data_IF_290436051555
#
_entry.id   IF_290436051555
#
_cell.length_a   1.000
_cell.length_b   1.000
_cell.length_c   1.000
_cell.angle_alpha   90.00
_cell.angle_beta   90.00
_cell.angle_gamma   90.00
#
_symmetry.space_group_name_H-M   'P 1'
#
loop_
_entity.id
_entity.type
_entity.pdbx_description
1 polymer ?
#
# COMPACT_ATOMS: atom_id res chain seq x y z
N UNK A 1 24.68 2.99 -0.89
CA UNK A 1 24.08 3.63 -2.39
C UNK A 1 22.30 4.19 -2.38
N UNK A 2 21.62 3.46 -1.65
CA UNK A 2 20.25 3.26 -1.75
C UNK A 2 19.12 4.98 -1.17
N UNK A 3 19.82 4.85 0.20
CA UNK A 3 19.50 6.28 0.68
C UNK A 3 18.99 7.32 -0.03
N UNK A 4 20.15 7.58 -0.61
CA UNK A 4 20.06 8.86 -1.90
C UNK A 4 18.77 9.13 -2.29
N UNK A 5 18.21 7.67 -3.01
CA UNK A 5 17.41 8.01 -4.61
C UNK A 5 15.67 8.46 -3.71
N UNK A 6 15.39 8.08 -1.95
CA UNK A 6 14.22 8.48 -1.79
C UNK A 6 14.21 9.85 -1.52
N UNK A 7 15.31 10.42 -0.96
CA UNK A 7 15.82 12.03 -1.04
C UNK A 7 15.67 12.71 -2.34
N UNK A 8 16.14 12.17 -3.11
CA UNK A 8 16.33 12.49 -4.21
C UNK A 8 15.11 12.75 -4.65
N UNK A 9 13.86 11.40 -4.65
CA UNK A 9 12.25 11.84 -4.99
C UNK A 9 11.53 12.74 -4.04
N UNK A 10 11.67 12.76 -3.42
CA UNK A 10 11.32 13.65 -2.36
C UNK A 10 11.06 15.49 -2.96
N UNK A 11 12.60 15.55 -3.37
CA UNK A 11 13.16 17.06 -4.16
C UNK A 11 12.50 17.49 -5.37
N UNK A 12 12.44 16.36 -6.17
CA UNK A 12 12.27 16.16 -7.35
C UNK A 12 10.18 16.35 -7.24
N UNK A 13 9.64 15.56 -6.19
CA UNK A 13 8.30 15.96 -6.36
C UNK A 13 7.91 17.16 -5.50
N UNK A 14 8.77 17.52 -4.70
CA UNK A 14 8.45 18.98 -4.06
C UNK A 14 8.57 20.27 -5.50
N UNK A 15 9.49 20.27 -5.93
CA UNK A 15 10.03 21.12 -7.11
C UNK A 15 9.56 21.38 -8.12
N UNK A 16 9.03 19.63 -9.11
CA UNK A 16 8.77 19.93 -10.11
C UNK A 16 8.10 18.88 -10.21
N UNK A 17 6.17 19.31 -9.63
CA UNK A 17 4.82 17.63 -9.94
C UNK A 17 5.69 17.02 -11.61
N UNK A 18 5.28 17.88 -12.27
CA UNK A 18 5.17 17.01 -14.03
C UNK A 18 6.44 16.23 -14.31
N UNK A 19 7.74 16.71 -13.77
CA UNK A 19 8.64 15.67 -13.73
C UNK A 19 8.40 14.83 -12.42
N UNK A 20 7.68 14.93 -11.18
CA UNK A 20 7.66 13.76 -10.95
C UNK A 20 6.61 12.83 -11.59
N UNK A 21 5.66 13.15 -12.32
CA UNK A 21 4.16 12.36 -12.39
C UNK A 21 5.28 11.38 -14.05
N UNK A 22 6.20 11.57 -14.39
CA UNK A 22 6.74 10.95 -15.63
C UNK A 22 8.34 10.32 -15.47
N UNK A 23 8.23 10.39 -13.65
CA UNK A 23 10.13 9.91 -13.62
C UNK A 23 9.87 8.48 -13.88
N UNK A 24 11.05 7.89 -14.55
CA UNK A 24 11.39 6.42 -14.90
C UNK A 24 12.57 5.89 -13.92
N UNK A 25 12.27 4.94 -13.40
CA UNK A 25 13.00 4.36 -12.29
C UNK A 25 13.78 3.19 -13.10
N UNK A 26 14.84 3.29 -12.96
CA UNK A 26 15.57 1.87 -13.37
C UNK A 26 15.46 0.88 -12.45
N UNK A 27 15.36 -0.56 -12.83
CA UNK A 27 14.94 -1.64 -12.28
C UNK A 27 15.78 -2.08 -10.70
N UNK A 28 16.67 -1.47 -10.36
CA UNK A 28 17.48 -1.82 -9.18
C UNK A 28 16.88 -0.62 -8.54
N UNK A 29 16.66 0.52 -9.05
CA UNK A 29 15.93 1.70 -7.97
C UNK A 29 14.50 1.24 -7.69
N UNK A 30 13.84 0.81 -8.30
CA UNK A 30 12.52 0.41 -8.49
C UNK A 30 12.10 -0.83 -7.57
N UNK A 31 12.90 -1.91 -7.91
CA UNK A 31 13.32 -2.75 -7.31
C UNK A 31 13.48 -2.84 -5.55
N UNK A 32 14.40 -1.70 -4.48
CA UNK A 32 14.63 -1.24 -4.00
C UNK A 32 13.53 -0.42 -3.38
N UNK A 33 12.75 0.22 -3.97
CA UNK A 33 11.78 1.25 -3.51
C UNK A 33 10.29 0.19 -3.03
N UNK A 34 10.18 -0.92 -3.99
CA UNK A 34 9.12 -1.49 -4.13
C UNK A 34 9.55 -2.90 -2.86
N UNK A 35 11.03 -3.06 -2.14
CA UNK A 35 11.32 -4.17 -1.02
C UNK A 35 11.26 -2.99 -0.01
N UNK A 36 11.28 -2.04 -0.42
CA UNK A 36 11.23 -1.10 0.99
C UNK A 36 9.99 -0.55 1.19
N UNK A 37 9.18 -1.11 0.31
CA UNK A 37 7.06 -0.42 0.43
C UNK A 37 6.32 -1.24 0.85
N UNK A 38 6.68 -2.91 1.21
CA UNK A 38 6.08 -3.82 1.56
C UNK A 38 6.92 -4.81 2.23
N UNK A 39 7.11 -4.80 4.13
CA UNK A 39 7.73 -5.84 4.66
C UNK A 39 6.72 -6.98 4.76
N UNK A 40 7.05 -8.35 4.68
CA UNK A 40 6.61 -9.43 5.41
C UNK A 40 7.15 -10.17 6.36
N UNK A 41 6.53 -9.94 7.27
CA UNK A 41 6.80 -10.66 8.99
C UNK A 41 5.62 -11.66 9.06
N UNK A 42 6.02 -12.84 9.03
CA UNK A 42 5.34 -13.94 9.20
C UNK A 42 4.32 -14.06 8.29
N UNK A 43 2.61 -14.13 8.81
CA UNK A 43 1.73 -14.16 7.52
C UNK A 43 0.96 -12.55 7.37
N UNK A 44 1.95 -11.10 7.77
CA UNK A 44 1.67 -9.84 7.34
C UNK A 44 2.30 -9.36 6.45
N UNK A 45 1.87 -8.45 5.59
CA UNK A 45 2.01 -7.65 5.05
C UNK A 45 2.09 -6.08 5.33
N UNK A 46 3.37 -5.33 5.52
CA UNK A 46 3.00 -4.30 6.55
C UNK A 46 3.51 -3.03 4.60
N UNK A 47 2.92 -2.34 4.11
CA UNK A 47 2.70 -1.75 2.87
C UNK A 47 3.20 0.10 3.88
N UNK A 48 4.02 0.39 2.95
CA UNK A 48 4.46 2.10 4.05
C UNK A 48 3.69 3.02 2.99
N UNK A 49 2.88 3.64 2.77
CA UNK A 49 2.22 4.80 2.16
C UNK A 49 3.80 5.79 2.01
N UNK A 50 3.98 6.08 2.93
CA UNK A 50 5.03 7.31 2.97
C UNK A 50 6.45 6.78 1.90
N UNK A 51 6.73 5.46 1.31
CA UNK A 51 7.57 5.28 0.63
C UNK A 51 6.81 5.28 -0.95
N UNK A 52 5.82 4.37 -0.90
CA UNK A 52 4.95 4.45 -2.12
C UNK A 52 5.03 5.56 -2.75
N UNK A 53 4.44 6.65 -2.19
CA UNK A 53 3.98 8.31 -2.74
C UNK A 53 4.97 8.89 -3.35
N UNK A 54 6.45 8.23 -3.18
CA UNK A 54 7.23 9.02 -3.48
C UNK A 54 8.01 8.59 -5.06
N UNK A 55 7.26 7.68 -5.20
CA UNK A 55 7.53 6.88 -6.59
C UNK A 55 6.30 6.62 -7.59
N UNK A 56 5.67 5.99 -7.06
CA UNK A 56 4.00 5.48 -7.58
C UNK A 56 3.37 6.73 -8.54
N UNK A 57 3.54 6.28 -9.96
CA UNK A 57 2.87 6.55 -10.73
C UNK A 57 2.43 5.20 -12.16
N UNK A 58 1.99 6.62 -13.20
CA UNK A 58 0.94 5.32 -14.02
C UNK A 58 2.00 4.79 -14.75
N UNK A 59 3.32 4.81 -14.83
CA UNK A 59 4.53 4.10 -15.42
C UNK A 59 4.73 3.15 -14.82
N UNK A 60 4.28 2.93 -13.10
CA UNK A 60 4.57 1.60 -12.53
C UNK A 60 4.05 1.41 -11.26
N UNK A 61 2.50 1.55 -11.64
CA UNK A 61 1.56 1.22 -11.30
C UNK A 61 1.46 -0.62 -10.99
N UNK A 62 1.62 -1.16 -12.69
CA UNK A 62 1.49 -2.25 -12.25
C UNK A 62 2.83 -3.09 -11.82
N UNK A 63 4.13 -2.49 -11.94
CA UNK A 63 5.27 -2.73 -10.69
C UNK A 63 4.43 -2.70 -9.75
N UNK A 64 3.67 -2.06 -8.92
CA UNK A 64 3.59 -2.14 -7.02
C UNK A 64 2.63 -3.20 -6.92
N UNK A 65 1.48 -3.40 -7.79
CA UNK A 65 0.40 -4.35 -7.69
C UNK A 65 0.92 -5.58 -7.86
N UNK A 66 2.09 -5.77 -8.75
CA UNK A 66 2.74 -6.93 -9.15
C UNK A 66 3.11 -7.57 -7.59
N UNK A 67 4.09 -6.32 -7.29
CA UNK A 67 5.15 -6.81 -6.29
C UNK A 67 4.11 -7.03 -4.85
N UNK A 68 3.14 -6.40 -4.91
CA UNK A 68 2.04 -6.62 -3.94
C UNK A 68 1.69 -8.38 -3.90
N UNK A 69 0.91 -8.44 -5.06
CA UNK A 69 0.65 -10.05 -5.01
C UNK A 69 1.32 -11.20 -4.85
N UNK A 70 2.51 -10.70 -5.33
CA UNK A 70 3.71 -11.71 -5.20
C UNK A 70 3.40 -12.07 -4.26
N UNK A 71 3.89 -11.24 -2.97
CA UNK A 71 3.63 -11.46 -1.35
C UNK A 71 2.50 -11.70 -0.72
N UNK A 72 1.75 -11.51 -1.43
CA UNK A 72 -0.21 -12.08 -0.99
C UNK A 72 0.27 -13.58 -1.61
N UNK A 73 0.51 -14.10 -2.31
CA UNK A 73 0.36 -15.70 -2.98
C UNK A 73 1.05 -16.40 -2.11
N UNK A 74 2.64 -15.69 -2.25
CA UNK A 74 3.63 -15.96 -1.15
C UNK A 74 3.28 -16.54 0.43
N UNK A 75 2.47 -15.55 0.81
CA UNK A 75 1.82 -15.94 2.03
C UNK A 75 0.68 -16.57 2.61
N UNK A 76 -0.47 -16.43 1.06
CA UNK A 76 -1.70 -17.47 0.77
C UNK A 76 -1.37 -19.37 0.68
N UNK A 77 0.19 -19.40 -0.04
CA UNK A 77 0.54 -20.66 0.43
C UNK A 77 1.80 -21.14 0.85
N UNK A 78 2.18 -19.97 1.68
CA UNK A 78 2.80 -20.84 3.20
C UNK A 78 1.55 -21.12 4.76
N UNK A 79 0.94 -19.94 4.74
CA UNK A 79 0.06 -19.67 5.57
C UNK A 79 -1.51 -20.15 5.86
N UNK A 80 -2.19 -20.12 4.15
CA UNK A 80 -3.25 -20.21 3.81
C UNK A 80 -4.07 -18.82 4.00
N UNK A 81 -3.07 -17.89 4.60
CA UNK A 81 -4.21 -16.78 4.66
C UNK A 81 -3.02 -15.65 5.32
N UNK A 82 -3.66 -14.44 5.35
CA UNK A 82 -2.53 -13.06 5.28
C UNK A 82 -3.13 -11.95 6.42
N UNK A 83 -2.65 -10.98 6.78
CA UNK A 83 -3.14 -9.90 7.23
C UNK A 83 -2.42 -8.60 6.65
N UNK A 84 -3.15 -7.61 6.35
CA UNK A 84 -2.70 -6.82 5.36
C UNK A 84 -2.44 -5.37 6.57
N UNK A 85 -1.47 -4.67 6.69
CA UNK A 85 -1.21 -3.62 7.60
C UNK A 85 -0.79 -2.26 6.48
N UNK A 86 -1.76 -1.16 6.50
CA UNK A 86 -1.09 -0.34 5.69
C UNK A 86 -0.90 0.97 6.74
N UNK A 87 0.17 1.56 6.74
CA UNK A 87 0.64 2.90 7.29
C UNK A 87 0.11 4.03 6.09
N UNK A 88 -1.05 4.90 6.11
CA UNK A 88 -1.09 5.96 5.98
C UNK A 88 -0.72 7.74 6.36
N UNK A 89 1.01 7.13 6.67
CA UNK A 89 1.41 8.41 6.90
C UNK A 89 1.72 9.59 5.98
N UNK A 90 1.20 10.34 6.19
CA UNK A 90 1.33 12.05 5.06
C UNK A 90 0.69 11.66 3.93
N UNK A 91 -0.89 10.88 4.23
CA UNK A 91 -1.94 10.50 3.17
C UNK A 91 -2.67 11.78 3.47
N UNK A 92 -2.95 12.24 2.38
CA UNK A 92 -3.67 13.41 2.46
C UNK A 92 -4.39 13.36 0.88
N UNK A 93 -6.16 14.30 1.07
CA UNK A 93 -7.06 14.51 0.08
C UNK A 93 -6.80 14.35 -1.84
N UNK A 94 -5.51 14.81 -1.80
CA UNK A 94 -4.72 15.72 -3.18
C UNK A 94 -3.84 14.04 -3.44
N UNK A 95 -3.21 13.68 -2.54
CA UNK A 95 -2.76 11.89 -2.62
C UNK A 95 -4.19 11.00 -2.86
N UNK A 96 -5.19 10.81 -2.62
CA UNK A 96 -5.83 10.01 -2.63
C UNK A 96 -6.04 10.06 -4.65
N UNK A 97 -6.69 11.29 -4.44
CA UNK A 97 -6.74 11.77 -5.83
C UNK A 97 -6.09 11.11 -7.04
N UNK A 98 -5.11 11.66 -6.79
CA UNK A 98 -3.58 10.84 -7.76
C UNK A 98 -3.71 9.55 -7.91
N UNK A 99 -3.87 9.03 -6.97
CA UNK A 99 -3.18 7.21 -6.64
C UNK A 99 -5.07 6.66 -6.74
N UNK A 100 -5.88 7.22 -6.97
CA UNK A 100 -7.17 6.23 -6.66
C UNK A 100 -7.42 5.42 -8.00
N UNK A 101 -6.57 5.77 -8.81
CA UNK A 101 -6.28 4.37 -10.06
C UNK A 101 -5.86 3.04 -9.73
N UNK A 102 -5.14 3.34 -8.77
CA UNK A 102 -4.43 2.00 -8.49
C UNK A 102 -5.07 0.99 -7.98
N UNK A 103 -6.26 1.07 -7.29
CA UNK A 103 -7.21 0.52 -6.18
C UNK A 103 -7.89 -0.38 -7.37
N UNK A 104 -8.87 0.00 -8.71
CA UNK A 104 -9.51 -0.68 -9.58
C UNK A 104 -8.27 -1.44 -10.53
N UNK A 105 -6.77 -1.36 -10.49
CA UNK A 105 -6.37 -2.45 -11.28
C UNK A 105 -5.85 -3.48 -10.22
N UNK A 106 -5.46 -3.06 -9.07
CA UNK A 106 -5.40 -4.23 -7.99
C UNK A 106 -6.54 -5.44 -7.96
N UNK A 107 -8.03 -4.78 -8.12
CA UNK A 107 -9.20 -5.58 -8.02
C UNK A 107 -9.09 -6.47 -9.24
N UNK A 108 -8.76 -5.99 -10.18
CA UNK A 108 -8.88 -6.96 -11.74
C UNK A 108 -7.71 -7.77 -11.19
N UNK A 109 -6.80 -7.23 -11.11
CA UNK A 109 -5.44 -8.61 -10.85
C UNK A 109 -5.31 -9.52 -9.57
N UNK A 110 -6.10 -9.35 -8.54
CA UNK A 110 -6.41 -9.99 -8.09
C UNK A 110 -7.59 -10.93 -8.85
N UNK A 111 -8.82 -10.61 -9.18
CA UNK A 111 -9.66 -11.28 -10.08
C UNK A 111 -9.05 -12.22 -11.41
N UNK A 112 -8.20 -11.62 -11.74
CA UNK A 112 -7.46 -12.61 -12.68
C UNK A 112 -6.43 -13.38 -12.66
N UNK A 113 -6.16 -13.36 -11.04
CA UNK A 113 -5.37 -14.31 -10.33
C UNK A 113 -6.48 -14.94 -9.43
N UNK A 114 -7.32 -15.69 -9.87
CA UNK A 114 -8.39 -16.09 -9.08
C UNK A 114 -7.54 -16.30 -7.44
N UNK A 115 -7.53 -15.20 -6.75
CA UNK A 115 -6.99 -14.44 -5.02
C UNK A 115 -8.29 -14.22 -4.66
N UNK A 116 -9.00 -14.43 -3.93
CA UNK A 116 -10.31 -14.47 -3.49
C UNK A 116 -9.79 -13.96 -2.18
N UNK A 117 -9.21 -12.73 -2.57
CA UNK A 117 -8.48 -11.62 -1.28
C UNK A 117 -9.71 -11.34 -0.10
N UNK A 118 -10.71 -11.17 -0.16
CA UNK A 118 -11.18 -11.35 0.68
C UNK A 118 -11.62 -12.39 1.98
N UNK A 119 -11.21 -14.04 1.30
CA UNK A 119 -11.26 -14.99 2.01
C UNK A 119 -10.20 -15.09 3.26
N UNK A 120 -8.78 -15.04 2.34
CA UNK A 120 -7.68 -15.52 2.59
C UNK A 120 -7.36 -14.09 3.61
N UNK A 121 -7.87 -12.73 3.25
CA UNK A 121 -7.58 -11.51 4.23
C UNK A 121 -8.38 -11.90 6.03
N UNK A 122 -7.29 -11.84 6.83
CA UNK A 122 -8.26 -12.12 7.93
C UNK A 122 -7.90 -10.65 8.67
N UNK A 123 -7.30 -9.92 8.36
CA UNK A 123 -7.67 -8.14 9.05
C UNK A 123 -6.75 -7.71 8.14
N UNK A 124 -7.60 -6.55 8.19
CA UNK A 124 -6.68 -5.11 7.36
C UNK A 124 -6.47 -4.36 8.64
N UNK A 125 -5.29 -3.31 8.17
CA UNK A 125 -5.42 -2.62 9.79
C UNK A 125 -4.73 -1.58 8.57
N UNK A 126 -5.31 -0.17 9.43
CA UNK A 126 -5.26 0.87 8.18
C UNK A 126 -4.77 2.06 9.80
N UNK A 127 -3.20 2.29 9.77
CA UNK A 127 -2.70 3.24 10.41
C UNK A 127 -2.50 4.45 9.80
N UNK A 128 -2.57 5.70 11.08
CA UNK A 128 -2.79 7.20 10.74
C UNK A 128 -3.63 7.79 9.58
N UNK A 129 -5.02 7.22 9.53
CA UNK A 129 -6.17 7.00 8.59
C UNK A 129 -6.41 8.52 8.80
N UNK A 130 -6.62 9.08 8.09
CA UNK A 130 -7.05 10.66 8.02
C UNK A 130 -8.16 10.83 7.98
N UNK A 131 -9.54 11.67 8.82
CA UNK A 131 -10.63 11.61 8.86
C UNK A 131 -11.40 11.57 7.61
N UNK A 132 -11.07 11.95 6.77
CA UNK A 132 -11.75 11.83 5.56
C UNK A 132 -11.68 10.39 4.69
N UNK A 133 -11.06 9.63 5.27
CA UNK A 133 -11.18 8.53 4.50
C UNK A 133 -12.36 7.25 5.72
N UNK A 134 -12.67 7.63 6.62
CA UNK A 134 -13.52 7.20 7.51
C UNK A 134 -14.90 7.46 7.07
N UNK A 135 -15.01 8.69 6.28
CA UNK A 135 -16.50 9.23 5.62
C UNK A 135 -16.33 8.30 3.78
N UNK A 136 -15.10 7.72 3.75
CA UNK A 136 -15.23 6.88 2.56
C UNK A 136 -15.13 5.10 2.95
N UNK A 137 -16.55 4.88 3.43
CA UNK A 137 -17.03 3.13 3.31
C UNK A 137 -16.54 2.68 1.81
N UNK A 138 -16.38 3.61 1.11
CA UNK A 138 -16.68 3.31 -0.53
C UNK A 138 -15.10 2.69 -0.64
N UNK A 139 -14.10 3.57 0.14
CA UNK A 139 -13.03 3.56 -0.31
C UNK A 139 -12.40 1.92 0.21
N UNK A 140 -12.82 1.32 0.91
CA UNK A 140 -12.81 -0.07 1.10
C UNK A 140 -13.45 -1.13 0.32
N UNK A 141 -14.89 -0.45 -0.10
CA UNK A 141 -15.69 -1.20 -0.59
C UNK A 141 -15.42 -2.12 -1.66
N UNK A 142 -14.43 -1.72 -2.67
CA UNK A 142 -13.94 -2.75 -3.44
C UNK A 142 -13.34 -3.66 -2.88
N UNK A 143 -12.47 -3.85 -2.03
CA UNK A 143 -11.82 -4.60 -1.32
C UNK A 143 -12.58 -5.57 -0.53
N UNK A 144 -14.08 -5.03 -0.44
CA UNK A 144 -15.10 -5.66 0.37
C UNK A 144 -16.09 -6.28 -0.51
N UNK A 145 -16.23 -7.88 0.15
CA UNK A 145 -17.34 -8.75 0.13
C UNK A 145 -18.05 -7.80 1.58
N UNK A 146 -19.47 -7.96 1.66
CA UNK A 146 -20.25 -7.74 3.52
C UNK A 146 -19.71 -8.02 4.28
N UNK A 147 -18.38 -9.92 4.28
CA UNK A 147 -18.24 -10.10 5.40
C UNK A 147 -16.52 -9.45 5.65
N UNK A 148 -15.65 -8.85 5.03
CA UNK A 148 -14.53 -8.44 5.10
C UNK A 148 -14.39 -6.51 5.75
N UNK A 149 -15.80 -6.18 6.24
CA UNK A 149 -16.00 -5.12 6.57
C UNK A 149 -15.62 -5.06 8.39
N UNK A 150 -16.07 -6.32 7.87
CA UNK A 150 -15.78 -6.75 9.88
C UNK A 150 -14.07 -7.07 9.95
N UNK A 151 -13.53 -7.16 9.27
CA UNK A 151 -12.07 -7.20 8.64
C UNK A 151 -11.23 -6.14 8.97
N UNK A 152 -12.19 -5.07 8.84
CA UNK A 152 -11.37 -3.28 8.35
C UNK A 152 -11.15 -3.14 9.86
N UNK A 153 -10.17 -2.36 10.33
CA UNK A 153 -9.86 -1.64 11.52
C UNK A 153 -9.00 -0.68 11.02
N UNK A 154 -9.54 0.79 11.72
CA UNK A 154 -8.93 1.93 11.20
C UNK A 154 -8.39 2.57 12.62
N UNK A 155 -7.25 3.09 12.44
CA UNK A 155 -6.39 3.88 13.45
C UNK A 155 -6.05 5.38 13.24
N UNK A 156 -6.26 5.89 14.71
CA UNK A 156 -6.07 7.66 14.33
C UNK A 156 -4.58 7.54 14.33
N UNK A 157 -4.07 8.81 14.06
CA UNK A 157 -2.78 9.16 14.71
C UNK A 157 -2.18 8.48 15.92
N UNK A 158 -2.60 8.71 16.69
CA UNK A 158 -2.21 8.12 18.33
C UNK A 158 -2.41 7.03 18.41
N UNK A 159 -3.21 6.43 17.84
CA UNK A 159 -3.49 4.89 18.08
C UNK A 159 -2.35 4.08 17.42
N UNK A 160 -2.29 4.79 15.93
CA UNK A 160 -0.91 4.41 15.38
C UNK A 160 0.28 4.28 15.95
N UNK A 161 0.78 5.16 16.17
CA UNK A 161 2.07 5.35 16.95
C UNK A 161 2.42 4.70 17.63
N UNK A 162 1.47 3.98 18.35
CA UNK A 162 1.71 2.69 19.91
C UNK A 162 1.68 1.48 19.10
N UNK A 163 0.89 1.13 18.21
CA UNK A 163 0.12 0.06 17.41
C UNK A 163 1.35 -0.43 16.05
N UNK A 164 1.98 0.52 15.64
CA UNK A 164 3.29 0.35 14.93
C UNK A 164 4.21 -0.15 15.16
N UNK A 165 4.93 0.42 16.16
CA UNK A 165 6.05 0.23 17.09
C UNK A 165 5.48 -1.50 17.77
N UNK A 166 4.63 -1.98 18.00
CA UNK A 166 4.62 -4.01 18.10
C UNK A 166 4.59 -4.28 16.90
N UNK A 167 4.23 -4.16 15.56
CA UNK A 167 4.23 -5.14 14.44
C UNK A 167 5.44 -5.02 14.18
N UNK A 168 6.48 -3.51 13.87
CA UNK A 168 7.59 -3.40 13.24
C UNK A 168 8.81 -3.41 13.99
N UNK A 169 8.67 -4.23 16.09
CA UNK A 169 9.48 -4.95 16.27
C UNK A 169 9.70 -6.34 16.24
#
# INVERSE_FOLDING_TARGET
>A
MNNNILEKLEKIKRNDKKTFQNISLNEEQLKFLLDQSFLVKKNKIIAKYKIIKNFANSNNYNDIIENLLVKIRFLITKYDNFEMHIDLEGYTLTSHERIKNIYGLLFRSCESDNILFSEKLIKLHVYNCPVFIRSLSSFFAPFINKTANEKIFLFNKIDSEKMLLEITT
#
